data_IF_304744536165
#
_entry.id   IF_304744536165
#
_cell.length_a   1.000
_cell.length_b   1.000
_cell.length_c   1.000
_cell.angle_alpha   90.00
_cell.angle_beta   90.00
_cell.angle_gamma   90.00
#
_symmetry.space_group_name_H-M   'P 1'
#
loop_
_entity.id
_entity.type
_entity.pdbx_description
1 polymer ?
#
# COMPACT_ATOMS: atom_id res chain seq x y z
N UNK A 1 -11.64 -0.02 -4.95
CA UNK A 1 -11.33 0.86 -3.59
C UNK A 1 -11.76 0.14 -2.13
N UNK A 2 -12.99 -0.02 -2.32
CA UNK A 2 -13.35 -0.50 -0.56
C UNK A 2 -13.01 -1.99 -0.87
N UNK A 3 -13.13 -2.90 -1.74
CA UNK A 3 -12.79 -3.84 -2.07
C UNK A 3 -11.31 -4.65 -1.26
N UNK A 4 -9.94 -3.41 -1.36
CA UNK A 4 -9.02 -3.42 -1.18
C UNK A 4 -8.70 -2.54 0.14
N UNK A 5 -9.26 -1.38 0.65
CA UNK A 5 -9.08 -0.58 1.41
C UNK A 5 -10.46 -0.64 2.46
N UNK A 6 -11.00 -1.42 1.93
CA UNK A 6 -12.25 -1.45 3.34
C UNK A 6 -13.67 -0.31 3.20
N UNK A 7 -14.24 -0.35 4.22
CA UNK A 7 -15.62 0.19 3.92
C UNK A 7 -14.96 1.41 4.09
N UNK A 8 -15.36 2.80 2.95
CA UNK A 8 -15.37 4.09 2.73
C UNK A 8 -15.99 4.69 3.82
N UNK A 9 -15.42 5.67 4.43
CA UNK A 9 -16.10 6.39 5.17
C UNK A 9 -17.83 7.15 5.14
N UNK A 10 -18.42 6.86 5.95
CA UNK A 10 -19.83 7.66 5.50
C UNK A 10 -20.04 9.11 4.71
N UNK A 11 -19.44 9.95 5.81
CA UNK A 11 -18.99 11.06 5.51
C UNK A 11 -18.19 11.11 3.69
N UNK A 12 -17.64 10.71 4.16
CA UNK A 12 -16.61 11.02 2.33
C UNK A 12 -17.90 10.44 1.19
N UNK A 13 -18.29 9.43 1.81
CA UNK A 13 -19.38 8.06 -0.18
C UNK A 13 -20.32 9.30 0.55
N UNK A 14 -20.93 10.08 0.97
CA UNK A 14 -22.49 11.07 0.85
C UNK A 14 -21.96 12.08 0.46
N UNK A 15 -20.50 12.63 0.56
CA UNK A 15 -20.18 14.59 0.53
C UNK A 15 -19.86 15.05 -1.15
N UNK A 16 -19.58 13.47 -1.84
CA UNK A 16 -19.23 13.93 -3.34
C UNK A 16 -20.63 14.57 -4.42
N UNK A 17 -20.38 15.27 -5.49
CA UNK A 17 -21.30 15.62 -6.54
C UNK A 17 -22.09 14.84 -6.82
N UNK A 18 -21.90 13.53 -7.00
CA UNK A 18 -22.68 12.27 -7.50
C UNK A 18 -22.65 10.98 -6.57
N UNK A 19 -22.89 11.45 -5.42
CA UNK A 19 -22.58 10.34 -4.26
C UNK A 19 -23.99 9.66 -4.70
N UNK A 20 -25.37 10.63 -5.23
CA UNK A 20 -26.08 10.26 -5.01
C UNK A 20 -26.63 8.79 -6.23
N UNK A 21 -25.91 9.03 -7.09
CA UNK A 21 -25.95 7.92 -8.19
C UNK A 21 -25.37 6.49 -7.70
N UNK A 22 -24.23 6.40 -6.24
CA UNK A 22 -23.33 5.07 -6.43
C UNK A 22 -23.85 4.80 -5.14
N UNK A 23 -24.03 5.69 -3.90
CA UNK A 23 -24.31 5.10 -2.34
C UNK A 23 -25.92 5.63 -1.75
N UNK A 24 -26.00 4.54 -1.36
CA UNK A 24 -27.70 5.05 -0.43
C UNK A 24 -26.90 5.96 0.72
N UNK A 25 -27.60 6.33 1.63
CA UNK A 25 -28.38 7.46 2.99
C UNK A 25 -27.07 6.81 3.95
N UNK A 26 -26.80 5.48 4.30
CA UNK A 26 -25.59 4.39 4.83
C UNK A 26 -24.39 4.96 4.28
N UNK A 27 -24.14 5.23 3.09
CA UNK A 27 -22.96 4.80 2.34
C UNK A 27 -22.40 3.67 2.06
N UNK A 28 -23.70 3.07 1.58
CA UNK A 28 -23.50 1.64 0.93
C UNK A 28 -23.94 2.01 -0.34
N UNK A 29 -22.87 0.61 -1.48
CA UNK A 29 -23.26 0.53 -3.03
C UNK A 29 -24.43 0.62 -2.92
N UNK A 30 -25.25 1.25 -4.22
CA UNK A 30 -26.49 0.74 -4.77
C UNK A 30 -27.07 -0.27 -5.21
N UNK A 31 -25.99 -0.73 -6.05
CA UNK A 31 -25.52 -1.35 -7.14
C UNK A 31 -25.10 -2.60 -7.16
N UNK A 32 -23.90 -2.75 -6.06
CA UNK A 32 -22.99 -3.94 -5.62
C UNK A 32 -23.34 -3.98 -4.15
N UNK A 33 -24.06 -5.59 -4.11
CA UNK A 33 -24.22 -5.65 -2.56
C UNK A 33 -23.46 -6.82 -2.11
N UNK A 34 -22.43 -7.62 -3.29
CA UNK A 34 -21.04 -8.01 -2.21
C UNK A 34 -19.84 -7.32 -2.78
N UNK A 35 -18.96 -7.17 -1.99
CA UNK A 35 -17.91 -6.73 -2.26
C UNK A 35 -16.93 -8.14 -1.99
N UNK A 36 -15.92 -8.41 -2.68
CA UNK A 36 -14.82 -9.46 -2.46
C UNK A 36 -13.38 -8.62 -2.31
N UNK A 37 -13.90 -8.43 -0.68
CA UNK A 37 -12.66 -8.14 -0.17
C UNK A 37 -10.99 -8.95 -0.96
N UNK A 38 -10.50 -8.40 -1.08
CA UNK A 38 -8.76 -8.77 -1.09
C UNK A 38 -8.05 -7.25 -0.41
N UNK A 39 -7.84 -7.84 0.64
CA UNK A 39 -6.70 -6.65 1.77
C UNK A 39 -5.30 -6.46 0.49
N UNK A 40 -4.76 -5.13 0.63
CA UNK A 40 -3.60 -4.73 -0.47
C UNK A 40 -2.27 -5.78 0.03
N UNK A 41 -1.82 -6.02 1.50
CA UNK A 41 -0.68 -7.20 1.73
C UNK A 41 -1.09 -8.12 1.10
N UNK A 42 -2.42 -8.74 0.85
CA UNK A 42 -2.44 -10.25 0.33
C UNK A 42 -2.43 -10.27 -0.88
N UNK A 43 -3.21 -8.81 -1.55
CA UNK A 43 -2.55 -8.86 -3.25
C UNK A 43 -1.59 -9.03 -3.72
N UNK A 44 -0.88 -8.23 -2.28
CA UNK A 44 0.99 -7.96 -2.73
C UNK A 44 1.64 -9.10 -2.68
N UNK A 45 1.39 -10.36 -1.74
CA UNK A 45 1.95 -11.82 -1.55
C UNK A 45 1.60 -12.30 -2.53
N UNK A 46 -0.05 -12.56 -2.65
CA UNK A 46 -0.48 -13.66 -3.64
C UNK A 46 -0.70 -13.01 -5.11
N UNK A 47 -0.54 -12.30 -5.70
CA UNK A 47 -0.68 -11.71 -7.03
C UNK A 47 0.43 -11.24 -7.62
N UNK A 48 1.28 -10.65 -6.66
CA UNK A 48 2.75 -10.19 -6.75
C UNK A 48 3.96 -10.32 -6.23
N UNK A 49 3.55 -11.72 -5.48
CA UNK A 49 4.31 -12.21 -4.82
C UNK A 49 5.99 -11.85 -4.13
N UNK A 50 5.58 -10.87 -3.72
CA UNK A 50 6.52 -9.91 -2.89
C UNK A 50 6.88 -10.63 -1.07
N UNK A 51 7.67 -10.55 -1.11
CA UNK A 51 7.98 -11.27 1.26
C UNK A 51 6.78 -10.70 1.52
N UNK A 52 6.56 -11.35 2.20
CA UNK A 52 5.45 -10.76 3.32
C UNK A 52 5.83 -9.45 3.94
N UNK A 53 7.58 -9.52 4.28
CA UNK A 53 7.45 -8.53 5.37
C UNK A 53 7.68 -6.91 4.27
N UNK A 54 8.18 -6.93 3.35
CA UNK A 54 8.37 -6.30 2.36
C UNK A 54 6.69 -5.87 1.58
N UNK A 55 5.79 -6.66 1.56
CA UNK A 55 4.47 -6.60 0.95
C UNK A 55 3.94 -5.69 2.07
N UNK A 56 3.50 -6.27 3.49
CA UNK A 56 3.56 -5.51 4.50
C UNK A 56 3.73 -3.97 4.60
N UNK A 57 5.04 -3.68 4.88
CA UNK A 57 5.53 -2.07 4.85
C UNK A 57 5.01 -1.68 3.99
N UNK A 58 5.12 -2.09 2.57
CA UNK A 58 4.29 -1.34 1.33
C UNK A 58 3.16 -1.40 1.08
N UNK A 59 2.24 -2.08 2.04
CA UNK A 59 0.37 -1.80 2.27
C UNK A 59 0.46 -1.11 2.99
N UNK A 60 1.25 -0.62 4.14
CA UNK A 60 0.96 0.49 5.00
C UNK A 60 1.80 2.00 4.26
N UNK A 61 2.06 1.91 3.90
CA UNK A 61 2.78 3.12 3.54
C UNK A 61 1.80 3.33 2.06
N UNK A 62 1.29 2.44 1.61
CA UNK A 62 0.04 2.92 0.02
C UNK A 62 -0.91 3.12 1.44
N UNK A 63 -1.70 2.60 2.66
CA UNK A 63 -3.17 2.26 2.95
C UNK A 63 -2.85 4.16 3.34
N UNK A 64 -1.88 5.22 3.46
CA UNK A 64 -1.95 6.20 4.35
C UNK A 64 -2.08 7.50 3.43
N UNK A 65 -1.24 7.08 1.58
CA UNK A 65 -1.27 7.73 0.41
C UNK A 65 -2.94 7.40 0.03
N UNK A 66 -3.54 6.39 0.00
CA UNK A 66 -4.78 6.10 -0.41
C UNK A 66 -5.88 6.32 0.74
N UNK A 67 -5.75 6.64 1.90
CA UNK A 67 -6.87 7.17 2.76
C UNK A 67 -7.96 8.21 1.97
N UNK A 68 -9.02 7.54 2.47
CA UNK A 68 -10.57 8.13 1.73
C UNK A 68 -10.52 9.76 2.06
N UNK A 69 -10.28 9.91 3.41
CA UNK A 69 -10.92 11.55 3.52
C UNK A 69 -9.17 12.11 3.27
N UNK A 70 -8.97 13.35 2.19
CA UNK A 70 -8.36 13.90 1.73
C UNK A 70 -7.15 14.56 2.93
N UNK A 71 -8.26 15.16 3.80
CA UNK A 71 -7.68 16.15 4.88
C UNK A 71 -6.61 14.93 5.75
N UNK A 72 -6.60 13.73 5.82
CA UNK A 72 -6.03 13.13 6.67
C UNK A 72 -4.59 12.30 5.21
N UNK A 73 -4.83 12.55 4.49
CA UNK A 73 -3.73 12.06 3.69
C UNK A 73 -2.25 12.84 3.17
N UNK A 74 -1.08 12.15 3.78
CA UNK A 74 0.22 13.29 3.78
C UNK A 74 0.63 13.85 2.80
N UNK A 75 1.37 15.00 2.37
CA UNK A 75 1.66 15.31 1.18
C UNK A 75 2.45 14.97 0.77
N UNK A 76 3.28 15.23 -0.40
CA UNK A 76 3.94 14.33 -1.20
C UNK A 76 5.53 14.50 -0.66
N UNK A 77 5.99 15.48 0.05
CA UNK A 77 7.69 15.87 0.68
C UNK A 77 7.23 15.22 2.07
N UNK A 78 6.14 14.50 2.79
CA UNK A 78 5.97 14.04 3.89
C UNK A 78 5.64 12.58 3.43
N UNK A 79 5.45 12.09 2.24
CA UNK A 79 5.86 10.33 1.79
C UNK A 79 7.25 10.03 1.84
N UNK A 80 7.95 11.40 1.58
CA UNK A 80 9.38 11.29 0.65
C UNK A 80 10.01 10.80 2.35
N UNK A 81 9.70 11.41 3.51
CA UNK A 81 10.23 10.92 4.56
C UNK A 81 9.68 9.69 4.99
N UNK A 82 9.00 9.08 4.85
CA UNK A 82 8.20 7.59 5.23
C UNK A 82 9.02 6.62 5.11
N UNK A 83 9.35 5.40 5.59
CA UNK A 83 10.66 4.77 6.34
C UNK A 83 11.10 3.67 5.07
N UNK A 84 9.50 3.19 4.32
CA UNK A 84 9.28 2.60 2.90
C UNK A 84 9.83 3.03 1.76
N UNK A 85 9.84 4.59 1.93
CA UNK A 85 10.83 5.18 0.66
C UNK A 85 12.35 5.71 1.16
N UNK A 86 12.92 5.36 2.39
CA UNK A 86 13.97 5.25 2.43
C UNK A 86 15.03 4.24 2.67
N UNK A 87 13.93 2.91 2.21
CA UNK A 87 15.17 1.86 2.02
C UNK A 87 15.82 1.50 0.77
N UNK A 88 15.11 2.89 -0.49
CA UNK A 88 16.29 2.97 -1.82
C UNK A 88 17.79 3.56 -1.56
N UNK A 89 18.13 3.65 0.02
CA UNK A 89 19.38 4.05 0.10
C UNK A 89 20.42 3.01 0.43
N UNK A 90 19.76 1.84 0.88
CA UNK A 90 20.65 0.39 1.30
C UNK A 90 21.00 -0.29 -0.22
N UNK A 91 21.52 0.17 -0.90
CA UNK A 91 21.99 -0.56 -1.77
C UNK A 91 23.40 -0.78 -1.65
N UNK A 92 23.37 -1.07 -0.10
CA UNK A 92 24.33 -1.76 0.93
C UNK A 92 24.37 -3.73 0.81
N UNK A 93 23.56 -4.25 0.24
CA UNK A 93 23.31 -5.50 0.10
C UNK A 93 24.11 -6.12 -1.29
N UNK A 94 24.38 -5.34 -2.22
CA UNK A 94 25.14 -5.09 -3.58
C UNK A 94 26.83 -5.56 -2.96
N UNK A 95 27.31 -4.74 -2.08
CA UNK A 95 28.63 -4.32 -1.90
C UNK A 95 28.80 -5.95 -0.74
N UNK A 96 27.72 -6.43 -0.11
CA UNK A 96 27.92 -7.76 0.98
C UNK A 96 28.31 -8.79 -0.11
N UNK A 97 27.45 -8.74 -0.80
CA UNK A 97 28.03 -9.80 -2.12
C UNK A 97 29.00 -10.41 -2.74
N UNK A 98 29.77 -8.98 -2.95
CA UNK A 98 30.73 -9.00 -3.45
C UNK A 98 32.04 -8.84 -2.91
N UNK A 99 31.78 -8.66 -1.26
CA UNK A 99 32.69 -8.72 -0.20
C UNK A 99 33.16 -10.38 0.21
N UNK A 100 31.68 -10.90 -0.12
CA UNK A 100 31.63 -12.37 0.45
C UNK A 100 32.36 -13.26 -0.91
N UNK A 101 32.09 -12.84 -1.88
CA UNK A 101 33.07 -13.91 -3.35
C UNK A 101 34.50 -13.52 -3.68
N UNK A 102 34.83 -12.42 -2.54
CA UNK A 102 36.52 -11.85 -2.43
C UNK A 102 36.94 -12.73 -1.74
N UNK A 103 36.12 -12.62 -0.95
CA UNK A 103 36.95 -14.02 0.32
C UNK A 103 36.89 -15.48 0.31
N UNK A 104 36.28 -15.95 -0.91
CA UNK A 104 36.12 -17.33 -1.17
C UNK A 104 37.43 -17.57 -2.44
N UNK A 105 38.26 -16.82 -3.28
CA UNK A 105 39.22 -16.63 -3.88
C UNK A 105 40.61 -16.90 -3.72
N UNK A 106 40.80 -17.13 -2.44
CA UNK A 106 42.20 -16.92 -1.92
C UNK A 106 42.50 -18.70 -0.94
N UNK A 107 42.56 -19.98 -2.12
CA UNK A 107 43.64 -20.61 -1.96
C UNK A 107 44.02 -21.17 -3.72
N UNK A 108 45.11 -21.01 -4.07
CA UNK A 108 45.97 -20.84 -5.20
C UNK A 108 47.42 -20.81 -4.74
#
# INVERSE_FOLDING_TARGET
MMELLGKMPRKIAVGGARSKDYFDRHGDLKRIRRLKYWPLDRLLVDKYKLPEAEAKEFAEFLSLVLEFAPEKRPTAQQCLEHPWMNVVSTQNDADNVESQVRNLKIKG
#
